data_IF_438682146202
#
_entry.id   IF_438682146202
#
_cell.length_a   1.000
_cell.length_b   1.000
_cell.length_c   1.000
_cell.angle_alpha   90.00
_cell.angle_beta   90.00
_cell.angle_gamma   90.00
#
_symmetry.space_group_name_H-M   'P 1'
#
loop_
_entity.id
_entity.type
_entity.pdbx_description
1 polymer ?
#
# COMPACT_ATOMS: atom_id res chain seq x y z
N UNK A 1 -19.20 -2.66 -2.70
CA UNK A 1 -18.69 -3.50 -4.33
C UNK A 1 -18.81 -2.56 -5.09
N UNK A 2 -17.83 -2.05 -5.90
CA UNK A 2 -18.10 -1.52 -7.18
C UNK A 2 -17.18 -2.71 -8.19
N UNK A 3 -17.36 -2.62 -8.96
CA UNK A 3 -16.59 -3.16 -10.72
C UNK A 3 -15.88 -1.89 -11.24
N UNK A 4 -14.38 -2.15 -11.28
CA UNK A 4 -13.45 -0.77 -11.73
C UNK A 4 -13.53 -1.53 -13.08
N UNK A 5 -13.25 -0.11 -13.82
CA UNK A 5 -12.97 -0.66 -15.43
C UNK A 5 -11.60 -0.48 -15.66
N UNK A 6 -10.47 -0.02 -14.76
CA UNK A 6 -9.10 0.01 -15.07
C UNK A 6 -8.76 -1.47 -14.39
N UNK A 7 -8.07 -2.38 -15.70
CA UNK A 7 -7.43 -3.53 -14.77
C UNK A 7 -6.30 -3.78 -13.87
N UNK A 8 -6.05 -4.21 -13.20
CA UNK A 8 -5.40 -4.41 -12.16
C UNK A 8 -5.75 -3.92 -10.94
N UNK A 9 -6.94 -3.01 -10.25
CA UNK A 9 -7.00 -2.30 -9.51
C UNK A 9 -8.35 -3.39 -8.41
N UNK A 10 -7.49 -3.79 -8.01
CA UNK A 10 -8.05 -5.00 -6.33
C UNK A 10 -9.18 -3.86 -5.45
N UNK A 11 -8.86 -2.84 -5.08
CA UNK A 11 -9.40 -1.96 -3.74
C UNK A 11 -8.98 -0.70 -4.16
N UNK A 12 -9.70 0.19 -3.62
CA UNK A 12 -9.29 1.44 -3.48
C UNK A 12 -9.86 2.06 -1.92
N UNK A 13 -9.73 3.02 -1.39
CA UNK A 13 -9.71 3.56 -0.30
C UNK A 13 -9.87 5.20 -0.23
N UNK A 14 -10.75 5.51 0.28
CA UNK A 14 -10.76 6.83 0.51
C UNK A 14 -9.65 7.31 1.61
N UNK A 15 -8.63 8.28 1.41
CA UNK A 15 -7.48 8.59 1.98
C UNK A 15 -8.16 10.08 3.47
N UNK A 16 -7.69 9.81 4.33
CA UNK A 16 -8.63 10.71 5.66
C UNK A 16 -7.66 11.94 5.10
N UNK A 17 -8.41 13.25 6.17
CA UNK A 17 -7.20 14.41 6.32
C UNK A 17 -7.72 14.69 7.64
N UNK A 18 -6.73 16.00 8.20
CA UNK A 18 -6.81 16.50 9.31
C UNK A 18 -7.05 18.22 8.95
N UNK A 19 -7.86 18.86 10.31
CA UNK A 19 -8.66 20.12 9.85
C UNK A 19 -7.56 21.17 10.92
N UNK A 20 -7.41 22.25 10.52
CA UNK A 20 -6.36 22.93 11.18
C UNK A 20 -7.17 23.20 12.83
N UNK A 21 -6.16 23.07 13.58
CA UNK A 21 -4.71 23.79 13.72
C UNK A 21 -3.90 21.96 13.86
N UNK A 22 -4.32 20.84 14.01
CA UNK A 22 -4.32 19.75 13.20
C UNK A 22 -3.31 19.51 11.97
N UNK A 23 -2.58 18.27 12.35
CA UNK A 23 -1.49 17.98 11.00
C UNK A 23 -1.12 16.58 11.84
N UNK A 24 -1.11 15.81 10.21
CA UNK A 24 -0.13 14.17 10.57
C UNK A 24 0.23 14.55 9.38
N UNK A 25 1.62 14.83 9.18
CA UNK A 25 2.55 14.40 8.23
C UNK A 25 1.89 13.34 7.11
N UNK A 26 1.68 13.99 5.64
CA UNK A 26 1.29 12.93 4.80
C UNK A 26 -0.24 12.54 4.78
N UNK A 27 -0.58 13.64 5.53
CA UNK A 27 -2.18 13.67 5.39
C UNK A 27 -2.33 15.05 4.64
N UNK A 28 -3.44 15.46 3.64
CA UNK A 28 -3.71 16.82 3.39
C UNK A 28 -4.30 17.84 4.67
N UNK A 29 -4.35 18.84 4.90
CA UNK A 29 -4.91 19.75 6.07
C UNK A 29 -5.96 21.02 5.39
N UNK A 30 -6.91 20.44 5.73
CA UNK A 30 -7.91 21.76 5.53
C UNK A 30 -8.41 22.68 6.38
N UNK A 31 -8.95 24.11 6.00
CA UNK A 31 -9.20 24.98 6.96
C UNK A 31 -10.61 24.12 7.34
N UNK A 32 -11.06 23.58 7.31
CA UNK A 32 -12.71 23.26 7.59
C UNK A 32 -13.22 21.73 7.23
N UNK A 33 -14.17 21.01 7.80
CA UNK A 33 -14.69 19.49 7.27
C UNK A 33 -15.32 20.08 6.17
N UNK A 34 -15.17 18.78 5.69
CA UNK A 34 -15.55 18.55 4.34
C UNK A 34 -17.22 18.39 4.81
N UNK A 35 -17.91 18.89 3.43
CA UNK A 35 -19.64 18.54 3.55
C UNK A 35 -19.25 17.22 2.62
N UNK A 36 -19.55 16.22 2.99
CA UNK A 36 -19.85 14.69 2.89
C UNK A 36 -21.03 14.36 1.58
N UNK A 37 -22.12 15.34 2.34
CA UNK A 37 -23.75 15.19 1.34
C UNK A 37 -23.79 15.86 0.12
N UNK A 38 -22.48 16.53 -0.31
CA UNK A 38 -22.07 17.06 -1.93
C UNK A 38 -21.12 16.48 -1.99
N UNK A 39 -20.05 15.71 -2.33
CA UNK A 39 -19.58 14.51 -2.59
C UNK A 39 -19.67 13.48 -3.23
N UNK A 40 -19.09 13.41 -4.84
CA UNK A 40 -19.76 12.46 -5.95
C UNK A 40 -18.92 11.67 -5.46
N UNK A 41 -18.28 11.31 -4.60
CA UNK A 41 -17.77 9.80 -4.01
C UNK A 41 -17.79 9.78 -2.55
N UNK A 42 -18.58 8.59 -1.98
CA UNK A 42 -18.70 8.29 -0.65
C UNK A 42 -17.12 8.49 0.02
N UNK A 43 -16.87 8.20 1.23
CA UNK A 43 -15.87 8.13 1.99
C UNK A 43 -16.09 6.67 2.46
N UNK A 44 -15.25 5.90 1.59
CA UNK A 44 -15.54 4.48 1.69
C UNK A 44 -14.26 3.51 1.59
N UNK A 45 -14.26 2.32 1.44
CA UNK A 45 -13.31 1.31 1.49
C UNK A 45 -14.07 0.27 0.53
N UNK A 46 -13.49 -0.11 -0.55
CA UNK A 46 -14.15 -0.27 -2.31
C UNK A 46 -13.16 -1.42 -2.81
N UNK A 47 -13.85 -2.90 -2.59
CA UNK A 47 -12.99 -3.85 -3.27
C UNK A 47 -13.64 -4.35 -4.64
N UNK A 48 -12.76 -4.54 -5.17
CA UNK A 48 -13.05 -4.42 -6.79
C UNK A 48 -14.17 -5.96 -6.65
N UNK A 49 -15.74 -5.68 -7.40
CA UNK A 49 -16.30 -6.73 -7.40
C UNK A 49 -15.80 -8.09 -8.45
N UNK A 50 -15.47 -8.21 -9.64
CA UNK A 50 -14.42 -9.30 -10.68
C UNK A 50 -13.62 -9.62 -9.51
N UNK A 51 -12.52 -9.46 -9.15
CA UNK A 51 -11.62 -9.75 -8.31
C UNK A 51 -12.39 -10.75 -7.22
N UNK A 52 -13.20 -10.30 -6.23
CA UNK A 52 -14.43 -11.07 -5.25
C UNK A 52 -15.13 -12.32 -5.95
N UNK A 53 -15.41 -12.31 -6.71
CA UNK A 53 -16.33 -13.42 -7.84
C UNK A 53 -15.68 -13.93 -8.70
N UNK A 54 -14.38 -13.75 -9.18
CA UNK A 54 -13.96 -14.70 -9.67
C UNK A 54 -13.63 -15.94 -9.49
N UNK A 55 -14.43 -17.03 -10.38
CA UNK A 55 -14.70 -18.39 -10.14
C UNK A 55 -13.61 -19.03 -11.13
N UNK A 56 -12.33 -18.42 -11.71
CA UNK A 56 -11.56 -18.86 -12.08
C UNK A 56 -10.17 -19.11 -11.24
N UNK A 57 -10.12 -18.74 -9.67
CA UNK A 57 -9.19 -19.39 -8.80
C UNK A 57 -8.05 -18.89 -8.96
N UNK A 58 -7.57 -17.58 -9.63
CA UNK A 58 -6.33 -16.93 -9.13
C UNK A 58 -6.13 -16.01 -7.78
N UNK A 59 -7.54 -15.99 -6.85
CA UNK A 59 -7.34 -15.29 -5.49
C UNK A 59 -8.15 -16.26 -4.72
N UNK A 60 -7.43 -16.50 -3.78
CA UNK A 60 -7.87 -16.99 -2.86
C UNK A 60 -8.94 -15.59 -1.97
N UNK A 61 -9.45 -16.54 -0.41
CA UNK A 61 -10.09 -15.88 0.61
C UNK A 61 -8.93 -14.89 1.29
N UNK A 62 -8.11 -15.59 1.32
CA UNK A 62 -6.88 -14.66 2.36
C UNK A 62 -6.40 -13.70 1.69
N UNK A 63 -6.24 -13.66 -0.37
CA UNK A 63 -5.89 -12.23 -0.86
C UNK A 63 -7.07 -11.44 -0.65
N UNK A 64 -8.15 -12.23 -0.53
CA UNK A 64 -9.08 -10.78 -0.64
C UNK A 64 -9.19 -10.15 1.01
N UNK A 65 -9.10 -10.99 1.76
CA UNK A 65 -8.49 -9.77 3.29
C UNK A 65 -7.41 -9.55 3.13
N UNK A 66 -6.21 -10.05 2.79
CA UNK A 66 -4.63 -8.71 2.42
C UNK A 66 -5.54 -7.60 2.27
N UNK A 67 -6.02 -8.06 0.87
CA UNK A 67 -6.55 -6.41 0.12
C UNK A 67 -7.37 -5.47 0.73
N UNK A 68 -8.05 -6.22 1.37
CA UNK A 68 -8.74 -5.01 2.55
C UNK A 68 -8.47 -4.96 3.08
N UNK A 69 -7.57 -5.33 4.39
CA UNK A 69 -6.74 -4.85 5.46
C UNK A 69 -5.82 -4.02 4.76
N UNK A 70 -5.40 -4.14 3.42
CA UNK A 70 -4.31 -2.98 2.64
C UNK A 70 -5.85 -1.67 2.94
N UNK A 71 -6.38 -1.75 2.05
CA UNK A 71 -7.27 -0.86 1.95
C UNK A 71 -7.83 -0.23 3.15
N UNK A 72 -8.12 -0.56 4.14
CA UNK A 72 -8.18 -0.53 5.58
C UNK A 72 -7.12 0.84 6.04
N UNK A 73 -5.78 0.31 5.98
CA UNK A 73 -4.66 0.40 6.27
C UNK A 73 -4.39 1.99 5.48
N UNK A 74 -5.11 2.21 4.25
CA UNK A 74 -4.93 3.53 3.89
C UNK A 74 -6.16 4.49 4.38
N UNK A 75 -7.08 4.32 3.88
CA UNK A 75 -8.33 4.79 4.62
C UNK A 75 -8.05 5.46 6.64
N UNK A 76 -7.41 4.60 7.22
CA UNK A 76 -7.00 4.91 8.41
C UNK A 76 -5.45 5.66 8.28
N UNK A 77 -5.21 6.39 6.94
CA UNK A 77 -3.93 7.42 6.73
C UNK A 77 -2.89 6.44 6.58
N UNK A 78 -2.71 5.73 6.30
CA UNK A 78 -1.29 4.92 6.03
C UNK A 78 -0.93 5.27 4.34
N UNK A 79 0.35 5.01 4.32
CA UNK A 79 1.10 5.06 2.80
C UNK A 79 1.38 3.32 2.44
N UNK A 80 1.82 3.53 1.46
CA UNK A 80 2.81 2.22 1.00
C UNK A 80 4.09 2.11 1.60
N UNK A 81 4.60 1.07 1.92
CA UNK A 81 5.54 0.64 2.79
C UNK A 81 7.13 1.05 1.79
N UNK A 82 6.66 1.01 0.89
CA UNK A 82 8.09 1.19 -0.22
C UNK A 82 7.77 2.60 -0.33
N UNK A 83 9.19 3.50 -1.30
CA UNK A 83 9.35 4.61 -1.78
C UNK A 83 8.15 4.70 -3.29
N UNK A 84 7.25 5.61 -2.38
CA UNK A 84 6.62 6.05 -3.83
C UNK A 84 7.44 7.40 -4.64
N UNK A 85 7.67 6.68 -5.92
CA UNK A 85 8.38 8.25 -6.81
C UNK A 85 7.24 9.16 -6.82
N UNK A 86 6.72 10.17 -6.26
CA UNK A 86 5.61 10.49 -6.29
C UNK A 86 6.47 11.99 -7.00
N UNK A 87 6.90 12.16 -7.90
CA UNK A 87 8.00 13.38 -8.92
C UNK A 87 6.69 14.86 -8.61
N UNK A 88 5.05 14.19 -8.69
CA UNK A 88 4.32 15.70 -8.19
C UNK A 88 4.54 16.56 -6.77
N UNK A 89 5.42 15.27 -5.86
CA UNK A 89 4.93 15.83 -4.42
C UNK A 89 7.04 16.10 -3.78
N UNK A 90 7.75 15.21 -4.77
CA UNK A 90 8.33 15.62 -4.11
C UNK A 90 10.13 16.40 -4.77
N UNK A 91 9.48 16.44 -6.04
CA UNK A 91 10.57 17.06 -7.31
C UNK A 91 11.39 16.48 -6.99
N UNK A 92 12.20 15.22 -6.46
CA UNK A 92 13.17 14.67 -6.54
C UNK A 92 13.90 13.55 -7.33
N UNK A 93 14.26 12.97 -8.10
CA UNK A 93 14.34 12.16 -8.57
C UNK A 93 14.82 10.57 -7.89
N UNK A 94 14.87 10.88 -6.27
CA UNK A 94 15.81 9.92 -5.27
C UNK A 94 14.60 8.54 -5.34
N UNK A 95 15.18 7.82 -5.89
CA UNK A 95 13.75 6.50 -5.60
C UNK A 95 13.92 5.76 -4.47
N UNK A 96 14.61 6.13 -3.49
CA UNK A 96 14.83 5.97 -1.92
C UNK A 96 14.34 6.69 -0.85
N UNK A 97 13.28 7.29 -0.86
CA UNK A 97 12.52 8.62 -0.36
C UNK A 97 11.57 7.79 0.82
N UNK A 98 11.54 7.62 1.94
CA UNK A 98 10.74 7.35 3.16
C UNK A 98 9.61 8.22 2.89
N UNK A 99 8.47 7.64 1.97
CA UNK A 99 7.16 8.10 2.18
C UNK A 99 5.48 7.74 2.76
N UNK A 100 6.24 6.67 3.61
CA UNK A 100 5.31 6.21 4.31
C UNK A 100 5.04 6.99 6.13
N UNK A 101 6.46 8.02 6.41
CA UNK A 101 5.80 8.51 7.69
C UNK A 101 6.00 7.85 9.09
N UNK A 102 6.69 6.67 8.43
CA UNK A 102 6.86 5.66 9.80
C UNK A 102 8.01 5.32 9.86
N UNK A 103 8.98 5.71 11.01
CA UNK A 103 10.80 4.86 11.06
C UNK A 103 10.97 3.72 11.07
N UNK A 104 9.78 3.11 11.61
CA UNK A 104 10.04 1.21 11.82
C UNK A 104 9.78 0.70 10.48
N UNK A 105 9.56 0.61 9.33
CA UNK A 105 9.06 0.60 8.25
C UNK A 105 10.15 0.84 7.62
N UNK A 106 10.89 -0.61 7.15
CA UNK A 106 11.88 -0.29 6.08
C UNK A 106 11.62 -0.39 4.70
N UNK A 107 12.59 0.66 4.14
CA UNK A 107 11.77 1.37 2.42
C UNK A 107 12.68 0.50 1.72
N UNK A 108 12.38 0.49 0.48
CA UNK A 108 12.59 -0.17 -0.78
C UNK A 108 12.20 0.33 -1.89
N UNK A 109 12.79 0.56 -2.99
CA UNK A 109 12.98 0.91 -4.41
C UNK A 109 11.86 0.23 -4.83
N UNK A 110 9.96 0.43 -4.99
CA UNK A 110 9.43 -0.22 -5.88
C UNK A 110 9.57 -0.52 -7.37
N UNK A 111 10.00 0.27 -8.20
CA UNK A 111 10.59 0.30 -9.47
C UNK A 111 11.47 -0.70 -9.80
N UNK A 112 12.70 -0.57 -8.60
CA UNK A 112 14.19 -1.46 -8.97
C UNK A 112 13.31 -2.95 -8.93
N UNK A 113 12.40 -2.95 -8.02
CA UNK A 113 12.08 -4.14 -7.26
C UNK A 113 10.95 -4.68 -8.64
N UNK A 114 9.92 -4.09 -9.19
CA UNK A 114 9.16 -4.62 -10.01
C UNK A 114 10.07 -5.22 -11.27
N UNK A 115 11.22 -4.18 -11.77
CA UNK A 115 12.21 -4.54 -13.13
C UNK A 115 12.47 -6.17 -12.99
N UNK A 116 13.45 -6.26 -11.09
CA UNK A 116 13.87 -7.38 -10.37
C UNK A 116 12.96 -8.72 -11.13
N UNK A 117 11.77 -8.89 -10.49
CA UNK A 117 10.53 -9.66 -10.43
C UNK A 117 10.33 -10.04 -11.81
N UNK A 118 10.14 -9.09 -12.64
CA UNK A 118 9.96 -9.53 -14.12
C UNK A 118 10.74 -9.99 -14.65
N UNK A 119 12.35 -9.85 -14.35
CA UNK A 119 13.75 -10.48 -15.00
C UNK A 119 13.52 -12.06 -14.22
N UNK A 120 13.62 -12.14 -13.10
CA UNK A 120 13.42 -12.99 -12.29
C UNK A 120 12.56 -14.14 -12.65
N UNK A 121 11.23 -13.50 -13.35
CA UNK A 121 9.74 -14.94 -13.51
C UNK A 121 9.96 -14.82 -14.77
N UNK A 122 10.67 -14.04 -15.54
CA UNK A 122 10.94 -13.89 -17.47
C UNK A 122 9.54 -14.42 -17.59
N UNK A 123 9.40 -15.14 -18.87
CA UNK A 123 7.93 -15.79 -19.49
C UNK A 123 7.38 -17.06 -18.82
N UNK A 124 8.12 -17.53 -17.35
CA UNK A 124 7.96 -18.35 -16.64
C UNK A 124 6.35 -18.24 -16.08
N UNK A 125 5.01 -18.99 -16.73
CA UNK A 125 3.54 -18.86 -15.89
C UNK A 125 3.05 -19.39 -14.83
N UNK A 126 4.56 -20.21 -13.86
CA UNK A 126 4.07 -20.27 -12.49
C UNK A 126 5.11 -19.85 -11.72
N UNK A 127 4.61 -19.55 -11.05
CA UNK A 127 6.02 -19.45 -9.87
C UNK A 127 6.02 -20.61 -8.68
N UNK A 128 7.24 -20.83 -8.69
CA UNK A 128 7.33 -22.05 -7.05
C UNK A 128 7.05 -21.38 -5.69
N UNK A 129 7.58 -22.48 -5.10
CA UNK A 129 7.83 -21.96 -3.55
C UNK A 129 8.99 -21.42 -3.27
N UNK A 130 10.21 -21.86 -3.95
CA UNK A 130 11.54 -21.67 -3.79
C UNK A 130 11.42 -20.12 -4.93
N UNK A 131 10.66 -19.84 -5.83
CA UNK A 131 10.63 -18.38 -6.44
C UNK A 131 9.95 -17.49 -5.30
N UNK A 132 9.20 -18.02 -4.48
CA UNK A 132 8.27 -17.11 -3.55
C UNK A 132 9.41 -17.11 -2.59
N UNK A 133 10.00 -17.66 -1.77
CA UNK A 133 11.05 -17.38 -0.71
C UNK A 133 11.91 -16.35 -1.06
N UNK A 134 12.69 -16.66 -2.62
CA UNK A 134 13.55 -15.27 -3.01
C UNK A 134 12.57 -14.10 -3.33
N UNK A 135 11.98 -13.81 -3.46
CA UNK A 135 11.47 -13.06 -4.40
C UNK A 135 10.28 -11.57 -2.80
N UNK A 136 9.66 -12.91 -1.98
CA UNK A 136 9.72 -12.19 -0.76
C UNK A 136 10.27 -11.23 0.02
N UNK A 137 11.79 -11.28 -0.55
CA UNK A 137 12.91 -10.81 0.34
C UNK A 137 13.19 -9.29 -0.74
N UNK A 138 13.40 -8.63 -0.05
CA UNK A 138 13.52 -6.65 -0.49
C UNK A 138 15.05 -6.44 0.08
N UNK A 139 15.48 -5.58 -1.12
CA UNK A 139 16.75 -4.42 -0.41
C UNK A 139 16.35 -3.13 -0.06
N UNK A 140 16.49 -2.74 1.20
CA UNK A 140 16.77 -1.90 2.02
C UNK A 140 17.03 -0.38 1.24
N UNK A 141 17.02 0.40 0.42
CA UNK A 141 17.06 1.17 0.01
C UNK A 141 18.12 2.51 0.61
N UNK A 142 17.82 2.53 2.05
CA UNK A 142 18.79 3.62 2.65
C UNK A 142 20.32 2.83 3.25
N UNK A 143 19.42 1.53 3.96
CA UNK A 143 20.79 0.59 4.40
C UNK A 143 21.22 -0.14 3.03
N UNK A 144 22.21 0.17 2.06
CA UNK A 144 23.09 -0.28 1.50
C UNK A 144 23.48 -2.23 1.57
N UNK A 145 22.99 -3.28 1.45
CA UNK A 145 23.53 -4.70 1.61
C UNK A 145 22.81 -5.02 2.89
N UNK A 146 21.35 -4.66 3.39
CA UNK A 146 20.40 -4.84 3.82
C UNK A 146 19.49 -5.62 3.55
N UNK A 147 19.10 -6.56 3.56
CA UNK A 147 17.78 -6.95 2.78
C UNK A 147 16.62 -7.10 3.91
N UNK A 148 15.28 -7.13 3.82
CA UNK A 148 14.48 -8.52 5.02
C UNK A 148 13.57 -8.50 4.35
N UNK A 149 12.14 -9.55 4.65
CA UNK A 149 11.36 -9.85 4.45
C UNK A 149 10.18 -9.48 3.88
N UNK A 150 9.31 -8.89 3.10
CA UNK A 150 8.17 -8.28 2.92
C UNK A 150 7.15 -9.02 4.27
N UNK A 151 6.46 -7.89 4.92
CA UNK A 151 5.92 -8.69 6.47
C UNK A 151 4.85 -8.13 6.19
N UNK A 152 4.89 -6.46 5.80
CA UNK A 152 4.19 -5.54 5.84
C UNK A 152 2.75 -5.51 5.06
N UNK A 153 1.34 -5.60 5.80
CA UNK A 153 0.19 -5.40 4.85
C UNK A 153 -0.01 -4.12 3.90
N UNK A 154 0.98 -3.26 4.23
CA UNK A 154 1.18 -1.93 3.10
C UNK A 154 2.31 -1.87 2.42
N UNK A 155 2.78 -3.32 1.78
CA UNK A 155 3.24 -3.43 0.71
C UNK A 155 2.31 -3.71 -0.47
N UNK A 156 2.90 -4.37 -1.62
CA UNK A 156 2.36 -5.17 -2.98
C UNK A 156 2.96 -6.37 -2.98
N UNK A 157 1.68 -7.27 -3.68
CA UNK A 157 2.31 -8.29 -4.04
C UNK A 157 3.41 -8.99 -3.76
N UNK A 158 3.49 -10.49 -3.78
CA UNK A 158 4.31 -11.45 -3.41
C UNK A 158 5.27 -10.80 -1.59
N UNK A 159 4.04 -10.81 -0.96
CA UNK A 159 4.67 -10.35 0.44
C UNK A 159 3.89 -11.52 1.65
N UNK A 160 4.55 -11.65 2.98
CA UNK A 160 3.32 -12.34 3.57
C UNK A 160 2.62 -11.60 4.07
N UNK A 161 2.20 -10.15 4.11
CA UNK A 161 1.36 -9.03 4.51
C UNK A 161 0.53 -9.83 5.61
N UNK A 162 1.13 -9.83 6.79
CA UNK A 162 0.50 -10.48 7.95
C UNK A 162 0.49 -9.26 9.07
N UNK A 163 1.24 -8.38 9.12
CA UNK A 163 1.65 -7.18 10.08
C UNK A 163 1.14 -5.71 9.92
N UNK A 164 0.77 -4.80 10.69
CA UNK A 164 1.42 -3.18 10.81
C UNK A 164 2.76 -2.99 11.45
N UNK A 165 3.38 -2.52 11.51
CA UNK A 165 4.10 -1.64 12.38
C UNK A 165 3.94 -0.85 13.93
N UNK A 166 4.71 -0.62 14.65
CA UNK A 166 4.61 -0.04 16.09
C UNK A 166 3.86 1.39 15.45
N UNK A 167 4.48 2.30 14.60
CA UNK A 167 4.26 3.65 13.80
C UNK A 167 3.28 3.54 13.34
N UNK A 168 2.67 2.66 12.24
CA UNK A 168 1.83 2.61 11.33
C UNK A 168 0.40 2.52 12.07
N UNK A 169 0.24 1.75 13.92
CA UNK A 169 -0.64 1.75 14.58
C UNK A 169 -0.79 2.62 14.84
N UNK A 170 0.60 3.71 15.46
CA UNK A 170 0.15 5.33 16.16
C UNK A 170 -0.88 5.82 15.33
N UNK A 171 0.16 5.57 14.19
CA UNK A 171 -0.75 6.83 12.76
C UNK A 171 -2.47 6.55 12.78
N UNK A 172 -2.52 5.21 12.32
CA UNK A 172 -3.96 4.95 12.65
C UNK A 172 -4.67 4.95 13.73
N UNK A 173 -4.17 4.76 15.04
CA UNK A 173 -4.94 5.57 16.23
C UNK A 173 -5.15 7.04 16.28
N UNK A 174 -4.38 7.61 15.86
CA UNK A 174 -4.54 9.19 15.56
C UNK A 174 -5.51 9.79 15.01
N UNK A 175 -5.66 9.07 13.53
CA UNK A 175 -6.75 8.81 12.71
C UNK A 175 -7.86 8.75 12.73
N UNK A 176 -7.68 7.56 14.10
CA UNK A 176 -9.39 7.15 14.79
C UNK A 176 -9.63 7.65 15.80
N UNK A 177 -9.05 8.76 16.35
CA UNK A 177 -9.26 9.64 17.40
C UNK A 177 -9.80 10.85 17.10
N UNK A 178 -9.81 11.15 15.84
CA UNK A 178 -10.34 12.60 15.16
C UNK A 178 -11.72 12.56 14.39
#
# INVERSE_FOLDING_TARGET
LYTFTEEGILGISTFPYTIQPDHLEGLSVLAYEVDYTNIPYPHCVSINNDYIYDHDAYYSSSDIVATLTHELGHYLGLRHAFSENDEDQTGSSDWCIDSDFCEDTPTYNKAEYDDYLLKYLGNSGTMTQADYEVLVMRNDCKHPGVTFRSTNVMDYAISDADRFTADQATRMRYVMLR
#
